data_IF_718284760834
#
_entry.id   IF_718284760834
#
_cell.length_a   1.000
_cell.length_b   1.000
_cell.length_c   1.000
_cell.angle_alpha   90.00
_cell.angle_beta   90.00
_cell.angle_gamma   90.00
#
_symmetry.space_group_name_H-M   'P 1'
#
loop_
_entity.id
_entity.type
_entity.pdbx_description
1 polymer ?
#
# COMPACT_ATOMS: atom_id res chain seq x y z
N UNK A 1 8.50 5.39 -10.64
CA UNK A 1 6.85 5.69 -10.91
C UNK A 1 6.44 3.88 -11.17
N UNK A 2 7.38 2.94 -12.48
CA UNK A 2 6.79 1.46 -12.20
C UNK A 2 7.18 1.36 -10.97
N UNK A 3 7.98 1.45 -10.37
CA UNK A 3 7.91 0.66 -9.16
C UNK A 3 7.17 1.31 -8.06
N UNK A 4 6.76 2.01 -8.01
CA UNK A 4 5.55 2.70 -7.15
C UNK A 4 4.14 1.71 -7.52
N UNK A 5 4.17 1.61 -8.80
CA UNK A 5 2.80 0.83 -9.23
C UNK A 5 2.81 -0.56 -8.74
N UNK A 6 4.23 -1.14 -8.90
CA UNK A 6 4.65 -2.97 -8.33
C UNK A 6 3.74 -2.85 -6.61
N UNK A 7 4.12 -1.92 -6.22
CA UNK A 7 4.60 -1.51 -4.65
C UNK A 7 2.65 -2.25 -4.14
N UNK A 8 2.16 -1.45 -4.83
CA UNK A 8 0.94 -1.45 -4.72
C UNK A 8 0.09 -2.81 -5.36
N UNK A 9 0.63 -3.65 -5.60
CA UNK A 9 0.34 -5.14 -6.23
C UNK A 9 0.79 -6.23 -5.47
N UNK A 10 1.30 -5.87 -4.71
CA UNK A 10 1.96 -6.87 -3.15
C UNK A 10 1.12 -6.97 -2.85
N UNK A 11 0.06 -8.44 -2.64
CA UNK A 11 -0.61 -9.42 -1.38
C UNK A 11 0.07 -9.68 -0.13
N UNK A 12 1.33 -10.30 -0.57
CA UNK A 12 1.80 -11.14 0.47
C UNK A 12 2.50 -9.94 1.95
N UNK A 13 2.49 -8.86 1.72
CA UNK A 13 3.06 -8.42 2.88
C UNK A 13 2.03 -7.30 3.39
N UNK A 14 2.39 -6.70 4.27
CA UNK A 14 1.90 -5.40 5.16
C UNK A 14 2.44 -4.34 4.47
N UNK A 15 1.62 -4.09 3.85
CA UNK A 15 1.76 -2.42 3.03
C UNK A 15 1.27 -1.26 3.08
N UNK A 16 0.05 -1.58 4.48
CA UNK A 16 -0.19 -0.15 4.73
C UNK A 16 0.32 0.72 5.81
N UNK A 17 1.35 0.81 6.42
CA UNK A 17 2.37 1.79 6.93
C UNK A 17 3.39 2.91 5.49
N UNK A 18 3.41 2.24 4.61
CA UNK A 18 4.08 2.51 3.57
C UNK A 18 3.16 3.43 2.51
N UNK A 19 1.95 3.56 2.77
CA UNK A 19 1.10 4.31 1.73
C UNK A 19 1.51 5.56 1.63
N UNK A 20 1.22 6.35 2.70
CA UNK A 20 1.29 8.11 3.02
C UNK A 20 2.54 7.96 2.19
N UNK A 21 3.61 7.68 2.42
CA UNK A 21 5.04 7.91 2.15
C UNK A 21 5.32 7.84 0.60
N UNK A 22 4.81 6.42 0.37
CA UNK A 22 4.91 6.63 -1.44
C UNK A 22 4.12 7.30 -2.10
N UNK A 23 3.00 7.57 -1.54
CA UNK A 23 1.45 8.87 -2.23
C UNK A 23 2.19 10.14 -2.18
N UNK A 24 3.19 10.47 -0.89
CA UNK A 24 4.18 11.78 -0.58
C UNK A 24 5.75 11.90 -1.70
N UNK A 25 5.79 11.13 -2.14
CA UNK A 25 7.04 10.77 -2.68
C UNK A 25 6.44 10.67 -4.71
N UNK A 26 5.35 10.15 -4.61
CA UNK A 26 4.98 10.54 -6.19
C UNK A 26 4.34 12.18 -6.58
N UNK A 27 4.11 12.27 -5.17
CA UNK A 27 3.60 13.90 -5.19
C UNK A 27 4.77 14.75 -6.13
N UNK A 28 5.98 14.22 -4.82
CA UNK A 28 7.44 14.81 -4.93
C UNK A 28 7.62 14.80 -6.37
N UNK A 29 7.54 13.89 -7.00
CA UNK A 29 7.99 13.00 -8.48
C UNK A 29 7.40 13.97 -9.27
N UNK A 30 5.95 14.21 -9.58
CA UNK A 30 4.98 14.43 -10.07
C UNK A 30 4.86 16.28 -10.13
N UNK A 31 5.73 16.78 -8.88
CA UNK A 31 5.21 18.04 -9.01
C UNK A 31 6.63 18.62 -9.13
N UNK A 32 7.68 17.85 -9.33
CA UNK A 32 9.50 18.16 -9.62
C UNK A 32 9.03 17.96 -11.53
N UNK A 33 8.49 16.73 -11.71
CA UNK A 33 8.38 16.80 -13.60
C UNK A 33 7.61 17.48 -14.19
N UNK A 34 6.69 18.40 -13.32
CA UNK A 34 6.28 19.65 -14.29
C UNK A 34 7.23 20.27 -14.71
N UNK A 35 8.02 20.82 -13.88
CA UNK A 35 8.98 22.23 -14.41
C UNK A 35 10.57 21.19 -15.15
N UNK A 36 10.65 20.35 -14.61
CA UNK A 36 11.97 19.60 -14.83
C UNK A 36 11.66 17.86 -15.36
N UNK A 37 11.18 17.62 -16.25
CA UNK A 37 11.04 16.15 -16.50
C UNK A 37 12.40 15.27 -16.46
N UNK A 38 11.90 14.01 -16.58
CA UNK A 38 13.38 13.46 -15.75
C UNK A 38 14.03 12.65 -17.35
N UNK A 39 14.89 13.24 -17.73
CA UNK A 39 15.11 12.47 -18.87
C UNK A 39 16.36 10.84 -18.81
N UNK A 40 16.19 9.84 -18.92
CA UNK A 40 17.19 9.21 -19.10
C UNK A 40 18.56 9.08 -19.64
N UNK A 41 19.48 8.74 -18.73
CA UNK A 41 20.56 8.58 -19.48
C UNK A 41 21.45 8.12 -20.82
N UNK A 42 20.12 7.24 -21.68
CA UNK A 42 20.26 6.51 -22.29
C UNK A 42 19.48 7.75 -23.71
N UNK A 43 18.09 8.31 -23.19
CA UNK A 43 17.74 8.98 -23.90
C UNK A 43 18.74 10.29 -24.37
N UNK A 44 19.19 11.06 -23.53
CA UNK A 44 20.10 12.07 -23.58
C UNK A 44 21.66 11.46 -24.34
N UNK A 45 21.66 10.16 -24.54
CA UNK A 45 22.77 9.87 -25.74
C UNK A 45 22.72 9.97 -26.90
N UNK A 46 21.24 9.48 -26.77
CA UNK A 46 20.22 8.76 -28.15
C UNK A 46 19.81 10.37 -28.77
N UNK A 47 19.43 11.57 -27.87
CA UNK A 47 20.13 12.77 -28.52
C UNK A 47 21.15 13.40 -29.06
N UNK A 48 21.78 13.85 -27.91
CA UNK A 48 23.54 14.10 -28.82
C UNK A 48 23.85 13.26 -29.28
N UNK A 49 23.87 12.13 -29.76
CA UNK A 49 25.03 11.33 -31.39
C UNK A 49 23.81 11.44 -32.16
N UNK A 50 22.57 12.11 -32.32
CA UNK A 50 21.68 12.46 -33.56
C UNK A 50 21.41 13.59 -33.46
N UNK A 51 21.91 14.20 -32.90
CA UNK A 51 22.13 16.13 -33.12
C UNK A 51 21.03 16.23 -32.80
N UNK A 52 19.90 15.74 -32.16
CA UNK A 52 18.33 16.06 -32.09
C UNK A 52 17.83 17.32 -31.04
N UNK A 53 17.20 18.20 -31.50
CA UNK A 53 16.19 19.27 -30.86
C UNK A 53 15.57 18.57 -29.61
N UNK A 54 16.00 18.71 -28.52
CA UNK A 54 15.59 17.77 -27.34
C UNK A 54 14.20 18.78 -26.85
N UNK A 55 13.86 19.74 -27.48
CA UNK A 55 12.91 21.03 -26.32
C UNK A 55 11.29 20.46 -26.64
N UNK A 56 10.84 19.69 -28.36
CA UNK A 56 9.87 19.37 -28.25
C UNK A 56 9.42 18.29 -27.54
N UNK A 57 10.45 17.45 -27.46
CA UNK A 57 9.81 16.55 -26.30
C UNK A 57 10.22 16.38 -25.24
N UNK A 58 10.87 17.18 -24.42
CA UNK A 58 10.59 18.16 -23.09
C UNK A 58 9.62 18.94 -22.83
N UNK A 59 8.81 19.44 -23.83
CA UNK A 59 7.77 20.23 -23.70
C UNK A 59 6.54 18.94 -23.63
N UNK A 60 6.60 17.92 -24.41
CA UNK A 60 5.36 16.57 -24.73
C UNK A 60 5.44 16.21 -22.86
N UNK A 61 6.81 15.61 -22.39
CA UNK A 61 7.04 15.62 -20.68
C UNK A 61 6.49 16.07 -19.96
N UNK A 62 6.82 17.37 -20.34
CA UNK A 62 6.14 18.22 -18.90
C UNK A 62 4.56 18.84 -18.90
N UNK A 63 4.15 18.29 -20.54
CA UNK A 63 2.72 18.50 -20.24
C UNK A 63 2.09 17.09 -19.57
N UNK A 64 2.39 16.23 -20.20
CA UNK A 64 2.13 14.79 -19.10
C UNK A 64 2.20 15.10 -17.93
N UNK A 65 3.25 15.13 -17.14
CA UNK A 65 2.93 15.86 -15.68
C UNK A 65 2.57 16.96 -15.34
N UNK A 66 2.65 17.73 -16.23
CA UNK A 66 0.76 18.52 -15.35
C UNK A 66 -0.33 17.83 -15.56
N UNK A 67 -0.66 17.00 -16.72
CA UNK A 67 -1.79 15.82 -16.70
C UNK A 67 -1.91 15.31 -15.36
N UNK A 68 -0.45 14.14 -15.17
CA UNK A 68 -0.75 13.20 -14.08
C UNK A 68 -0.52 14.05 -12.81
N UNK A 69 0.07 15.12 -12.66
CA UNK A 69 -0.21 16.06 -11.31
C UNK A 69 -1.65 16.39 -11.15
N UNK A 70 -2.32 17.11 -12.14
CA UNK A 70 -3.53 17.32 -11.87
C UNK A 70 -4.93 16.13 -11.66
N UNK A 71 -4.47 15.20 -12.26
CA UNK A 71 -5.07 13.78 -11.45
C UNK A 71 -5.12 13.39 -10.29
N UNK A 72 -3.20 13.35 -9.67
CA UNK A 72 -3.23 13.25 -8.94
C UNK A 72 -3.98 13.88 -7.40
N UNK A 73 -3.64 15.77 -7.64
CA UNK A 73 -4.54 16.74 -7.14
C UNK A 73 -6.20 16.02 -7.03
N UNK A 74 -6.91 15.85 -7.87
CA UNK A 74 -7.69 15.77 -7.81
C UNK A 74 -8.90 14.58 -7.49
N UNK A 75 -7.94 13.41 -7.53
CA UNK A 75 -7.70 12.04 -6.63
C UNK A 75 -7.63 11.63 -5.51
N UNK A 76 -6.50 12.43 -5.03
CA UNK A 76 -5.29 11.40 -4.15
C UNK A 76 -5.29 12.39 -2.94
N UNK A 77 -5.16 13.83 -3.68
CA UNK A 77 -3.95 15.11 -2.27
C UNK A 77 -5.00 14.92 -1.36
N UNK A 78 -6.61 14.78 -1.47
CA UNK A 78 -7.33 14.91 -0.77
C UNK A 78 -8.04 13.56 0.08
N UNK A 79 -7.94 13.05 -0.79
CA UNK A 79 -8.72 11.37 -0.37
C UNK A 79 -8.99 11.09 1.25
N UNK A 80 -9.95 10.71 1.48
CA UNK A 80 -10.20 10.75 3.27
C UNK A 80 -9.32 9.78 4.08
N UNK A 81 -8.99 8.86 3.34
CA UNK A 81 -7.92 7.36 3.52
C UNK A 81 -6.54 8.23 4.27
N UNK A 82 -6.37 9.03 3.34
CA UNK A 82 -4.75 9.77 3.49
C UNK A 82 -3.99 9.91 5.24
N UNK A 83 -5.44 10.86 5.94
CA UNK A 83 -4.94 10.77 7.51
C UNK A 83 -5.03 9.49 8.18
N UNK A 84 -5.86 8.69 7.58
CA UNK A 84 -5.85 7.19 8.41
C UNK A 84 -4.05 6.44 7.91
N UNK A 85 -3.70 6.45 7.20
CA UNK A 85 -2.69 5.81 6.55
C UNK A 85 -1.56 6.82 6.65
N UNK A 86 -1.70 8.52 6.83
CA UNK A 86 -0.60 9.20 7.87
C UNK A 86 -0.35 8.43 9.32
N UNK A 87 -1.52 7.88 9.42
CA UNK A 87 -0.91 7.46 11.14
C UNK A 87 -0.45 6.35 11.41
N UNK A 88 -0.81 5.42 10.45
CA UNK A 88 -0.79 3.91 10.65
C UNK A 88 0.77 3.68 10.29
N UNK A 89 1.53 4.67 9.75
CA UNK A 89 3.14 4.92 9.84
C UNK A 89 3.94 4.34 11.36
N UNK A 90 3.11 4.91 12.50
CA UNK A 90 3.25 4.36 13.89
C UNK A 90 3.58 3.29 14.09
N UNK A 91 2.81 1.89 13.33
CA UNK A 91 3.03 0.88 13.32
C UNK A 91 4.73 0.35 12.61
N UNK A 92 5.11 1.10 11.95
CA UNK A 92 6.60 0.93 11.29
C UNK A 92 7.65 1.36 12.36
N UNK A 93 8.42 0.09 13.01
CA UNK A 93 9.26 0.94 13.69
C UNK A 93 10.51 1.63 13.14
N UNK A 94 10.53 1.69 12.06
CA UNK A 94 11.79 2.48 11.53
C UNK A 94 11.24 3.90 11.56
N UNK A 95 9.57 4.56 11.46
CA UNK A 95 9.15 5.93 11.67
C UNK A 95 9.07 6.18 12.77
N UNK A 96 8.78 5.19 13.75
CA UNK A 96 8.77 6.05 15.24
C UNK A 96 10.42 5.85 15.74
N UNK A 97 11.51 5.37 15.27
CA UNK A 97 12.69 5.38 15.91
C UNK A 97 13.31 6.71 15.01
N UNK A 98 12.92 7.64 14.15
CA UNK A 98 13.61 8.32 13.04
C UNK A 98 13.11 9.82 13.54
N UNK A 99 12.21 9.47 14.46
CA UNK A 99 12.36 11.04 15.32
C UNK A 99 11.40 11.13 16.95
N UNK A 100 12.25 11.43 17.52
CA UNK A 100 10.70 11.45 18.68
C UNK A 100 9.83 12.27 18.68
N UNK A 101 9.55 13.07 17.69
CA UNK A 101 7.89 14.16 17.72
C UNK A 101 7.49 12.94 17.62
N UNK A 102 7.53 11.72 16.60
CA UNK A 102 6.51 10.74 16.49
C UNK A 102 6.20 10.21 17.80
N UNK A 103 6.82 9.68 19.14
CA UNK A 103 6.19 8.88 20.31
C UNK A 103 5.07 9.70 21.06
N UNK A 104 4.43 11.39 20.38
CA UNK A 104 3.15 11.49 21.10
C UNK A 104 2.12 10.61 20.64
N UNK A 105 1.47 9.66 21.17
CA UNK A 105 0.03 8.91 20.55
C UNK A 105 -1.07 9.73 20.20
N UNK A 106 -1.09 11.37 20.80
CA UNK A 106 -2.08 12.44 20.01
C UNK A 106 -1.99 12.60 18.90
N UNK A 107 -0.80 12.42 17.85
CA UNK A 107 -0.92 12.27 16.64
C UNK A 107 -1.31 11.69 16.01
N UNK A 108 -1.65 10.49 16.30
CA UNK A 108 -2.58 9.20 15.97
C UNK A 108 -4.39 8.80 16.46
N UNK A 109 -4.59 9.66 16.95
CA UNK A 109 -5.89 9.67 17.50
C UNK A 109 -7.20 9.41 16.34
N UNK A 110 -6.69 9.60 15.17
CA UNK A 110 -7.88 9.18 14.10
C UNK A 110 -7.67 7.34 14.05
N UNK A 111 -6.60 7.09 14.77
CA UNK A 111 -6.48 5.61 15.31
C UNK A 111 -7.95 5.17 16.08
N UNK A 112 -8.68 4.56 16.63
CA UNK A 112 -9.91 4.59 17.48
C UNK A 112 -9.16 4.29 18.54
N UNK A 113 -7.96 3.39 18.75
CA UNK A 113 -8.33 2.94 19.95
C UNK A 113 -6.97 3.73 20.58
N UNK A 114 -6.39 4.75 19.65
CA UNK A 114 -5.63 5.90 20.29
C UNK A 114 -6.77 7.23 21.09
N UNK A 115 -7.78 7.20 20.56
CA UNK A 115 -8.83 8.46 21.09
C UNK A 115 -9.05 8.23 22.84
N UNK A 116 -8.87 6.98 22.87
CA UNK A 116 -9.44 6.34 24.49
C UNK A 116 -8.45 4.92 24.99
N UNK A 117 -7.29 5.23 24.96
CA UNK A 117 -6.74 4.54 24.99
C UNK A 117 -6.55 3.48 26.66
N UNK A 118 -6.60 2.64 26.99
CA UNK A 118 -6.06 1.74 27.87
C UNK A 118 -4.79 1.56 28.31
N UNK A 119 -5.10 1.68 30.06
CA UNK A 119 -3.35 2.30 31.20
C UNK A 119 -2.57 1.44 30.00
N UNK A 120 -2.92 -0.02 29.85
CA UNK A 120 -1.90 -1.07 29.43
C UNK A 120 -1.33 -0.68 27.99
N UNK A 121 -2.04 -0.14 27.26
CA UNK A 121 -1.73 0.50 25.98
C UNK A 121 -0.65 1.85 25.78
N UNK A 122 -1.00 2.55 26.78
CA UNK A 122 -0.54 3.40 26.97
C UNK A 122 1.36 2.93 27.86
N UNK A 123 1.48 2.56 28.56
CA UNK A 123 2.63 1.47 28.89
C UNK A 123 3.34 0.93 27.97
N UNK A 124 2.27 0.09 27.06
CA UNK A 124 3.44 -0.77 25.94
C UNK A 124 3.78 0.05 24.83
N UNK A 125 3.11 1.17 24.47
CA UNK A 125 2.91 2.92 23.40
C UNK A 125 4.60 3.08 23.83
N UNK A 126 4.81 3.43 25.45
CA UNK A 126 6.24 4.11 25.55
C UNK A 126 7.25 2.96 25.48
N UNK A 127 7.43 1.77 25.73
CA UNK A 127 8.12 0.85 25.67
C UNK A 127 8.61 0.27 24.16
N UNK A 128 7.31 0.44 23.88
CA UNK A 128 7.80 0.54 22.17
C UNK A 128 8.10 1.57 21.40
N UNK A 129 8.06 3.01 21.87
CA UNK A 129 8.94 4.19 21.60
C UNK A 129 10.61 3.86 22.17
N UNK A 130 10.41 3.52 23.07
CA UNK A 130 12.13 3.56 23.76
C UNK A 130 12.32 2.19 22.78
N UNK A 131 12.03 1.52 22.19
CA UNK A 131 12.91 0.45 21.12
C UNK A 131 14.37 1.00 20.47
N UNK A 132 15.37 0.57 20.20
CA UNK A 132 16.39 1.10 19.52
C UNK A 132 16.99 -0.32 19.06
N UNK A 133 16.16 -0.97 17.72
CA UNK A 133 16.07 -2.20 17.43
C UNK A 133 17.05 -1.62 15.56
N UNK A 134 18.14 -2.45 15.65
CA UNK A 134 18.53 -2.31 13.82
C UNK A 134 17.49 -2.72 12.83
N UNK A 135 17.66 -2.19 11.85
CA UNK A 135 16.83 -1.72 10.98
C UNK A 135 16.25 -2.98 9.70
N UNK A 136 17.89 -4.01 10.05
CA UNK A 136 17.61 -5.32 9.10
C UNK A 136 16.87 -6.26 9.59
N UNK A 137 16.57 -5.99 10.75
CA UNK A 137 15.15 -6.74 11.32
C UNK A 137 14.03 -6.64 11.00
N UNK A 138 13.62 -5.55 10.31
CA UNK A 138 12.13 -5.14 9.99
C UNK A 138 12.05 -5.40 8.32
N UNK A 139 12.31 -6.77 8.20
CA UNK A 139 11.59 -7.10 6.51
C UNK A 139 10.61 -7.28 6.54
N UNK A 140 9.89 -7.78 7.46
CA UNK A 140 8.25 -8.05 7.47
C UNK A 140 7.95 -7.68 8.82
N UNK A 141 6.79 -6.40 8.81
CA UNK A 141 5.85 -6.25 9.85
C UNK A 141 4.74 -6.99 10.37
N UNK A 142 4.73 -8.00 10.13
CA UNK A 142 3.97 -9.27 10.30
C UNK A 142 4.46 -10.27 10.82
N UNK A 143 6.07 -10.48 10.75
CA UNK A 143 6.94 -10.88 11.57
C UNK A 143 7.15 -10.60 12.65
N UNK A 144 7.39 -9.14 12.80
CA UNK A 144 8.12 -8.23 13.83
C UNK A 144 6.76 -8.05 14.82
N UNK A 145 5.85 -8.14 14.09
CA UNK A 145 4.42 -7.74 15.53
C UNK A 145 3.96 -8.86 16.04
N UNK A 146 4.17 -10.17 15.33
CA UNK A 146 3.45 -11.19 16.16
C UNK A 146 5.37 -11.80 17.15
N UNK A 147 6.19 -11.07 16.56
CA UNK A 147 7.43 -11.69 17.60
C UNK A 147 7.51 -10.45 18.94
N UNK A 148 6.89 -9.95 18.91
CA UNK A 148 6.39 -8.98 19.93
C UNK A 148 4.84 -9.45 20.93
N UNK A 149 4.38 -9.77 20.76
CA UNK A 149 2.72 -10.24 21.22
C UNK A 149 3.11 -10.54 22.63
N UNK A 150 3.81 -11.33 23.09
CA UNK A 150 3.77 -11.49 24.03
C UNK A 150 4.65 -10.53 25.51
N UNK A 151 5.44 -9.39 24.54
CA UNK A 151 5.96 -8.45 25.51
C UNK A 151 4.34 -6.99 25.33
N UNK A 152 4.11 -6.30 23.90
CA UNK A 152 2.72 -5.72 23.91
C UNK A 152 1.71 -6.37 22.96
N UNK A 153 1.16 -7.20 24.03
CA UNK A 153 -0.41 -8.00 23.63
C UNK A 153 -1.27 -6.93 22.79
N UNK A 154 -1.57 -6.07 23.64
CA UNK A 154 -2.43 -5.10 22.81
C UNK A 154 -2.11 -4.51 21.88
N UNK A 155 -0.80 -3.92 21.97
CA UNK A 155 -0.25 -2.81 20.67
C UNK A 155 -0.23 -4.17 19.66
N UNK A 156 0.65 -5.09 19.27
CA UNK A 156 0.64 -5.74 18.49
C UNK A 156 -0.58 -6.41 18.08
N UNK A 157 -1.33 -6.72 18.58
CA UNK A 157 -3.39 -7.05 18.21
C UNK A 157 -3.40 -5.77 17.24
N UNK A 158 -3.13 -4.77 17.64
CA UNK A 158 -3.93 -3.56 16.83
C UNK A 158 -2.99 -3.06 15.73
N UNK A 159 -1.30 -3.16 16.23
CA UNK A 159 -0.52 -2.95 15.17
C UNK A 159 -1.30 -4.03 13.87
N UNK A 160 -1.31 -5.34 14.02
CA UNK A 160 -2.10 -6.72 12.88
C UNK A 160 -2.73 -6.24 12.46
N UNK A 161 -3.85 -5.34 13.23
CA UNK A 161 -4.95 -4.99 12.15
C UNK A 161 -4.98 -4.14 11.49
N UNK A 162 -4.16 -3.02 11.66
CA UNK A 162 -4.24 -1.65 10.50
C UNK A 162 -2.92 -1.97 9.69
N UNK A 163 -1.61 -3.07 9.70
CA UNK A 163 -0.77 -3.11 8.87
C UNK A 163 -1.29 -4.07 7.57
N UNK A 164 -2.28 -4.63 7.73
CA UNK A 164 -3.14 -5.38 6.85
C UNK A 164 -3.99 -4.61 6.42
N UNK A 165 -4.14 -3.39 6.43
CA UNK A 165 -5.63 -2.55 5.94
C UNK A 165 -5.32 -2.75 4.51
N UNK A 166 -6.75 -2.98 3.42
CA UNK A 166 -6.99 -2.66 2.11
C UNK A 166 -6.28 -1.23 1.34
N UNK A 167 -5.32 -1.60 0.59
CA UNK A 167 -4.76 -0.28 0.35
C UNK A 167 -5.50 0.06 -1.19
N UNK A 168 -5.41 -1.05 -1.88
CA UNK A 168 -5.98 -1.08 -3.37
C UNK A 168 -7.53 -1.76 -3.60
N UNK A 169 -8.24 -0.91 -4.37
CA UNK A 169 -9.61 -1.89 -5.14
C UNK A 169 -9.14 -3.10 -5.82
N UNK A 170 -7.80 -3.39 -6.74
CA UNK A 170 -7.39 -4.62 -6.90
C UNK A 170 -8.38 -6.09 -6.46
N UNK A 171 -8.42 -6.67 -5.25
CA UNK A 171 -8.82 -7.51 -4.99
C UNK A 171 -9.88 -7.51 -4.95
N UNK A 172 -10.92 -6.47 -5.02
CA UNK A 172 -12.42 -5.88 -5.52
C UNK A 172 -12.35 -6.45 -6.93
N UNK A 173 -11.82 -5.68 -7.50
CA UNK A 173 -11.82 -5.94 -9.20
C UNK A 173 -11.43 -7.68 -9.32
N UNK A 174 -10.52 -8.18 -8.83
CA UNK A 174 -10.58 -9.41 -9.10
C UNK A 174 -11.58 -10.15 -8.67
N UNK A 175 -12.20 -10.03 -7.57
CA UNK A 175 -13.57 -10.90 -6.97
C UNK A 175 -14.65 -10.55 -8.31
N UNK A 176 -14.73 -9.43 -8.79
CA UNK A 176 -15.56 -9.18 -9.94
C UNK A 176 -15.11 -9.97 -11.07
N UNK A 177 -13.76 -10.21 -11.52
CA UNK A 177 -13.37 -11.23 -12.82
C UNK A 177 -13.53 -12.42 -12.45
N UNK A 178 -13.36 -12.70 -10.85
CA UNK A 178 -13.36 -14.56 -10.70
C UNK A 178 -15.15 -14.57 -10.77
N UNK A 179 -15.75 -13.38 -10.22
CA UNK A 179 -16.80 -13.53 -10.42
C UNK A 179 -17.86 -13.70 -11.73
N UNK A 180 -17.15 -13.04 -12.52
CA UNK A 180 -17.24 -13.36 -14.04
C UNK A 180 -16.95 -14.56 -14.84
N UNK A 181 -16.52 -15.12 -14.39
CA UNK A 181 -15.84 -16.70 -14.73
C UNK A 181 -16.60 -17.71 -14.01
N UNK A 182 -17.39 -17.51 -12.71
CA UNK A 182 -17.47 -18.15 -12.14
C UNK A 182 -19.23 -18.84 -12.91
N UNK A 183 -19.46 -17.35 -13.42
CA UNK A 183 -21.01 -16.79 -14.01
C UNK A 183 -21.22 -17.11 -15.41
N UNK A 184 -19.99 -17.86 -15.81
CA UNK A 184 -19.78 -17.62 -17.15
C UNK A 184 -21.22 -18.53 -17.65
N UNK A 185 -21.73 -18.27 -19.03
CA UNK A 185 -23.06 -18.64 -19.75
C UNK A 185 -23.21 -19.82 -19.56
N UNK A 186 -22.50 -21.02 -19.24
CA UNK A 186 -22.50 -22.86 -18.86
C UNK A 186 -23.02 -22.60 -17.73
N UNK A 187 -23.39 -21.57 -16.65
CA UNK A 187 -23.35 -22.65 -15.10
C UNK A 187 -24.33 -21.70 -14.37
N UNK A 188 -25.39 -21.48 -15.20
CA UNK A 188 -26.52 -20.50 -15.12
C UNK A 188 -27.47 -21.20 -13.94
N UNK A 189 -26.86 -22.01 -13.50
CA UNK A 189 -27.90 -22.79 -12.11
C UNK A 189 -27.30 -22.83 -10.92
N UNK A 190 -26.28 -22.11 -10.57
CA UNK A 190 -25.89 -22.32 -9.24
C UNK A 190 -26.20 -21.41 -8.59
N UNK A 191 -26.66 -21.96 -7.29
CA UNK A 191 -27.59 -20.63 -6.12
C UNK A 191 -26.36 -19.63 -5.25
N UNK A 192 -26.78 -19.00 -4.87
CA UNK A 192 -26.32 -17.65 -4.38
C UNK A 192 -25.11 -18.28 -3.65
N UNK A 193 -25.65 -18.88 -2.54
CA UNK A 193 -24.66 -19.45 -1.79
C UNK A 193 -23.38 -20.24 -2.12
N UNK A 194 -23.87 -21.39 -3.47
CA UNK A 194 -22.03 -21.86 -3.66
C UNK A 194 -21.63 -20.55 -4.70
N UNK A 195 -22.26 -19.63 -5.38
CA UNK A 195 -21.67 -18.80 -6.07
C UNK A 195 -20.25 -17.82 -4.92
N UNK A 196 -20.76 -17.67 -3.80
CA UNK A 196 -19.94 -16.97 -2.68
C UNK A 196 -19.15 -18.20 -2.06
N UNK A 197 -19.92 -19.27 -1.82
CA UNK A 197 -18.80 -20.01 -1.45
C UNK A 197 -17.43 -20.24 -2.50
N UNK A 198 -17.52 -20.25 -3.37
CA UNK A 198 -16.71 -20.86 -5.34
C UNK A 198 -15.60 -19.17 -4.96
N UNK A 199 -16.47 -18.20 -4.70
CA UNK A 199 -15.17 -17.38 -4.53
C UNK A 199 -14.36 -17.28 -3.87
N UNK A 200 -15.00 -17.44 -2.53
CA UNK A 200 -14.13 -17.27 -1.24
C UNK A 200 -13.05 -18.60 -1.67
N UNK A 201 -13.28 -19.75 -1.86
CA UNK A 201 -12.38 -20.72 -1.91
C UNK A 201 -11.62 -20.24 -3.33
N UNK A 202 -11.73 -19.40 -4.32
CA UNK A 202 -10.67 -18.81 -5.30
C UNK A 202 -9.77 -17.51 -4.82
N UNK A 203 -10.37 -16.94 -3.67
CA UNK A 203 -9.52 -16.19 -3.13
C UNK A 203 -8.60 -16.83 -2.54
N UNK A 204 -8.85 -17.72 -1.09
CA UNK A 204 -8.30 -18.11 -0.34
C UNK A 204 -7.58 -19.56 -0.48
N UNK A 205 -7.57 -19.86 -1.61
CA UNK A 205 -6.86 -21.16 -1.98
C UNK A 205 -5.41 -21.07 -3.18
N UNK A 206 -4.52 -21.26 -3.03
CA UNK A 206 -3.51 -20.96 -3.70
C UNK A 206 -4.47 -21.58 -5.75
N UNK A 207 -3.72 -20.98 -6.39
CA UNK A 207 -4.61 -20.96 -7.98
C UNK A 207 -4.18 -22.91 -8.39
N UNK A 208 -3.21 -23.36 -8.79
CA UNK A 208 -2.39 -24.65 -8.11
C UNK A 208 -3.77 -25.45 -8.21
N UNK A 209 -5.20 -25.28 -6.80
CA UNK A 209 -5.49 -25.98 -6.54
C UNK A 209 -7.16 -25.79 -7.10
N UNK A 210 -7.63 -24.55 -7.64
CA UNK A 210 -9.08 -24.39 -8.09
C UNK A 210 -9.01 -24.61 -9.42
N UNK A 211 -7.47 -24.60 -10.61
CA UNK A 211 -7.92 -25.71 -11.63
C UNK A 211 -7.89 -27.28 -11.72
N UNK A 212 -7.47 -27.34 -10.96
CA UNK A 212 -7.73 -29.36 -10.67
C UNK A 212 -9.49 -29.49 -10.63
N UNK A 213 -10.08 -28.71 -9.65
CA UNK A 213 -11.41 -28.79 -9.10
C UNK A 213 -12.29 -28.48 -10.13
N UNK A 214 -11.68 -27.81 -11.10
CA UNK A 214 -12.50 -26.52 -12.15
C UNK A 214 -12.65 -27.86 -13.57
N UNK A 215 -11.64 -28.85 -13.69
CA UNK A 215 -11.60 -30.00 -14.63
C UNK A 215 -12.12 -31.38 -14.55
N UNK A 216 -12.56 -31.32 -13.48
CA UNK A 216 -13.31 -32.78 -13.15
C UNK A 216 -14.64 -32.91 -13.05
N UNK A 217 -15.19 -31.92 -13.84
CA UNK A 217 -16.74 -32.10 -14.17
C UNK A 217 -16.99 -32.42 -15.79
#
# INVERSE_FOLDING_TARGET
>A
MVNDLEFFKVRNKAIAPFVYSRVMSLQAFLSSGRRNPPISNEMEQIFDGANYNKRPLIEIFSRAFVLAYEKYEKHISNHPALSLFKAIQCFDPRFIQSNTAYHNMENYRIIKEFQFPTDTLIQEWAIYCGFNESIEEFKDLDIYWRGKSSLLPELSSLALTYIWLPVSGIDIERSFSSYKSILSDRRVALKEDSIKMLNFLYFNLDNNVVDDLLISE
#
